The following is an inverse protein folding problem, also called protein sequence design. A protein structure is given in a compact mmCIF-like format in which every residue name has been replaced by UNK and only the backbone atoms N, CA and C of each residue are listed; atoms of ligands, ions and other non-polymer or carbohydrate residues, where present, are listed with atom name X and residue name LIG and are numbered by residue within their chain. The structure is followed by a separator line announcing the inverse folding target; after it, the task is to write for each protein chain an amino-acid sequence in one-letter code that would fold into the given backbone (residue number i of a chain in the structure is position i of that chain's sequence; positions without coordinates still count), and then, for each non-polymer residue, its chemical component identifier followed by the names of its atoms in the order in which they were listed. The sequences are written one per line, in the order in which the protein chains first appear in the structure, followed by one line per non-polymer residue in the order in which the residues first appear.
data_IF_168081463818
#
_entry.id   IF_168081463818
#
_cell.length_a   1.000
_cell.length_b   1.000
_cell.length_c   1.000
_cell.angle_alpha   90.00
_cell.angle_beta   90.00
_cell.angle_gamma   90.00
#
_symmetry.space_group_name_H-M   'P 1'
#
loop_
_entity.id
_entity.type
_entity.pdbx_description
1 polymer ?
#
# COMPACT_ATOMS: atom_id res chain seq x y z
N UNK A 1 -4.90 -15.33 -9.34
CA UNK A 1 -4.48 -14.63 -9.55
C UNK A 1 -2.71 -14.65 -9.93
N UNK A 2 -1.53 -15.21 -9.07
CA UNK A 2 -0.90 -15.16 -9.71
C UNK A 2 -0.22 -15.81 -11.13
N UNK A 3 -0.90 -16.93 -11.28
CA UNK A 3 -0.51 -17.50 -12.56
C UNK A 3 -0.63 -16.83 -13.82
N UNK A 4 -1.75 -15.69 -13.90
CA UNK A 4 -2.46 -15.22 -14.99
C UNK A 4 -1.30 -14.34 -15.21
N UNK A 5 -0.67 -13.41 -14.05
CA UNK A 5 0.37 -12.40 -14.14
C UNK A 5 1.20 -12.94 -14.95
N UNK A 6 1.81 -14.20 -14.47
CA UNK A 6 3.16 -14.75 -14.89
C UNK A 6 2.84 -15.02 -16.19
N UNK A 7 1.54 -15.57 -16.94
CA UNK A 7 1.77 -16.00 -18.03
C UNK A 7 1.51 -15.08 -19.30
N UNK A 8 1.34 -13.61 -18.32
CA UNK A 8 1.26 -12.40 -19.23
C UNK A 8 2.70 -11.86 -19.70
N UNK A 9 2.85 -11.97 -18.14
CA UNK A 9 4.37 -11.49 -18.26
C UNK A 9 5.66 -11.89 -18.78
N UNK A 10 5.59 -13.64 -19.30
CA UNK A 10 5.63 -14.13 -20.11
C UNK A 10 5.53 -14.11 -21.64
N UNK A 11 4.41 -14.06 -22.23
CA UNK A 11 3.96 -13.21 -23.55
C UNK A 11 4.66 -12.12 -23.82
N UNK A 12 4.65 -11.05 -22.75
CA UNK A 12 5.38 -9.79 -23.03
C UNK A 12 6.58 -9.61 -23.06
N UNK A 13 7.58 -10.38 -22.82
CA UNK A 13 8.88 -10.32 -22.39
C UNK A 13 9.14 -9.52 -21.25
N UNK A 14 8.11 -9.15 -20.48
CA UNK A 14 8.30 -8.44 -18.89
C UNK A 14 9.54 -8.50 -18.58
N UNK A 15 10.08 -7.64 -17.62
CA UNK A 15 11.39 -7.34 -16.63
C UNK A 15 11.27 -8.59 -15.61
N UNK A 16 11.96 -9.53 -15.56
CA UNK A 16 12.31 -10.79 -14.44
C UNK A 16 12.00 -10.01 -13.09
N UNK A 17 12.86 -8.53 -13.08
CA UNK A 17 12.64 -8.21 -11.68
C UNK A 17 10.99 -7.70 -11.23
N UNK A 18 10.60 -7.48 -12.25
CA UNK A 18 8.61 -7.27 -11.84
C UNK A 18 8.20 -8.26 -11.85
N UNK A 19 8.56 -9.48 -11.75
CA UNK A 19 7.54 -10.86 -11.69
C UNK A 19 7.92 -11.20 -10.59
N UNK A 20 9.39 -10.96 -10.04
CA UNK A 20 10.14 -11.24 -8.82
C UNK A 20 9.25 -10.32 -7.77
N UNK A 21 8.97 -8.76 -7.67
CA UNK A 21 8.56 -8.29 -7.09
C UNK A 21 7.05 -8.33 -6.69
N UNK A 22 5.96 -9.11 -7.58
CA UNK A 22 5.03 -9.24 -7.78
C UNK A 22 4.93 -10.81 -6.67
N UNK A 23 5.73 -11.79 -6.85
CA UNK A 23 5.84 -13.03 -6.26
C UNK A 23 5.96 -12.21 -4.77
N UNK A 24 6.89 -11.82 -4.23
CA UNK A 24 7.52 -11.08 -3.23
C UNK A 24 6.22 -10.68 -2.44
N UNK A 25 5.43 -9.63 -3.12
CA UNK A 25 4.35 -8.72 -2.59
C UNK A 25 3.34 -9.57 -2.35
N UNK A 26 2.82 -10.72 -3.42
CA UNK A 26 1.89 -11.83 -2.82
C UNK A 26 2.12 -12.82 -1.89
N UNK A 27 3.39 -13.14 -1.11
CA UNK A 27 4.00 -13.65 -0.12
C UNK A 27 4.40 -13.47 0.90
N UNK A 28 4.48 -11.40 0.52
CA UNK A 28 3.95 -11.00 1.66
C UNK A 28 2.77 -10.19 2.67
N UNK A 29 1.82 -10.50 1.45
CA UNK A 29 0.19 -10.59 1.96
C UNK A 29 -0.25 -11.99 2.55
N UNK A 30 -0.29 -13.21 1.65
CA UNK A 30 -0.51 -14.74 2.30
C UNK A 30 0.56 -15.08 3.72
N UNK A 31 1.37 -14.48 3.77
CA UNK A 31 2.39 -15.01 5.13
C UNK A 31 1.59 -14.59 6.36
N UNK A 32 0.83 -13.01 6.49
CA UNK A 32 0.61 -12.83 7.54
C UNK A 32 -1.09 -13.12 7.94
N UNK A 33 -1.82 -14.14 6.18
CA UNK A 33 -2.72 -14.87 6.79
C UNK A 33 -2.77 -16.11 6.80
N UNK A 34 -1.47 -16.80 6.97
CA UNK A 34 -1.01 -18.08 7.45
C UNK A 34 -0.49 -18.60 8.45
N UNK A 35 -1.67 -19.56 9.48
CA UNK A 35 -1.09 -20.09 10.51
C UNK A 35 -0.36 -19.67 11.04
N UNK A 36 1.04 -19.86 11.13
CA UNK A 36 1.81 -19.29 12.97
C UNK A 36 1.89 -18.00 12.70
N UNK A 37 1.56 -17.39 11.70
CA UNK A 37 2.02 -15.71 11.98
C UNK A 37 0.84 -15.31 12.77
N UNK A 38 -0.19 -15.82 11.72
CA UNK A 38 -2.21 -15.44 12.08
C UNK A 38 -2.05 -15.47 13.61
N UNK A 39 -1.77 -17.09 13.67
CA UNK A 39 -2.14 -16.98 15.62
C UNK A 39 -1.39 -16.30 16.26
N UNK A 40 -0.07 -15.93 16.51
CA UNK A 40 1.09 -15.37 16.97
C UNK A 40 0.19 -13.04 16.92
N UNK A 41 -0.12 -13.25 15.71
CA UNK A 41 -0.74 -11.71 15.89
C UNK A 41 -2.04 -11.82 16.26
N UNK A 42 -2.95 -12.71 16.77
CA UNK A 42 -3.67 -12.50 18.12
C UNK A 42 -3.17 -12.29 19.36
N UNK A 43 -1.90 -12.91 20.00
CA UNK A 43 -1.29 -13.36 20.97
C UNK A 43 -0.61 -11.88 21.12
N UNK A 44 -0.11 -11.45 20.29
CA UNK A 44 1.21 -10.17 20.41
C UNK A 44 0.99 -9.39 19.55
N UNK A 45 0.35 -8.15 20.07
CA UNK A 45 0.55 -6.69 19.49
C UNK A 45 1.87 -6.75 18.45
N UNK A 46 3.01 -7.06 19.02
CA UNK A 46 4.22 -6.85 17.97
C UNK A 46 4.22 -7.56 16.76
N UNK A 47 3.92 -8.70 17.43
CA UNK A 47 3.41 -9.60 15.86
C UNK A 47 2.57 -9.02 14.62
N UNK A 48 1.25 -8.42 15.29
CA UNK A 48 0.39 -7.33 14.74
C UNK A 48 1.15 -6.48 14.10
N UNK A 49 1.82 -5.69 14.97
CA UNK A 49 2.95 -4.45 13.92
C UNK A 49 3.36 -5.35 12.32
N UNK A 50 4.02 -5.86 12.55
CA UNK A 50 4.69 -6.70 11.63
C UNK A 50 3.55 -7.45 10.38
N UNK A 51 2.05 -7.74 10.68
CA UNK A 51 1.69 -7.99 9.83
C UNK A 51 1.12 -6.86 8.92
N UNK A 52 0.78 -5.75 9.90
CA UNK A 52 0.28 -4.52 9.51
C UNK A 52 1.88 -4.11 8.27
N UNK A 53 2.45 -3.91 8.53
CA UNK A 53 3.50 -3.47 7.79
C UNK A 53 3.71 -4.53 6.38
N UNK A 54 3.88 -5.32 6.51
CA UNK A 54 4.18 -6.26 5.66
C UNK A 54 2.69 -6.34 4.47
N UNK A 55 1.14 -6.30 5.37
CA UNK A 55 0.38 -6.17 4.31
C UNK A 55 0.27 -5.12 4.10
N UNK A 56 0.14 -4.28 4.96
CA UNK A 56 -0.62 -2.66 4.57
C UNK A 56 0.74 -1.50 3.48
N UNK A 57 1.62 -2.01 4.14
CA UNK A 57 2.99 -1.33 3.50
C UNK A 57 3.87 -1.92 2.43
N UNK A 58 4.33 -2.84 2.93
CA UNK A 58 5.40 -3.64 1.97
C UNK A 58 4.34 -4.44 0.63
N UNK A 59 3.72 -4.83 0.79
CA UNK A 59 2.68 -5.82 0.15
C UNK A 59 2.31 -5.03 -1.11
N UNK A 60 1.92 -4.17 -0.90
CA UNK A 60 0.98 -2.93 -1.72
C UNK A 60 2.23 -2.37 -2.44
N UNK A 61 3.62 -1.86 -2.21
CA UNK A 61 4.33 -1.41 -2.44
C UNK A 61 5.15 -2.19 -3.59
N UNK A 62 5.39 -3.58 -3.36
CA UNK A 62 5.80 -4.49 -4.33
C UNK A 62 5.25 -4.99 -5.41
N UNK A 63 3.93 -5.17 -5.08
CA UNK A 63 2.84 -5.08 -6.10
C UNK A 63 2.50 -4.15 -7.20
N UNK A 64 2.53 -2.43 -6.78
CA UNK A 64 2.53 -1.58 -7.05
C UNK A 64 3.43 -1.65 -8.14
N UNK A 65 4.93 -1.54 -7.71
CA UNK A 65 6.55 -1.45 -8.86
C UNK A 65 6.01 -2.60 -9.64
N UNK A 66 5.79 -3.85 -9.37
CA UNK A 66 5.52 -5.01 -10.53
C UNK A 66 4.53 -4.74 -11.57
N UNK A 67 4.13 -3.34 -11.73
CA UNK A 67 3.11 -2.54 -12.86
C UNK A 67 2.15 -3.63 -12.77
N UNK A 68 1.16 -3.91 -12.54
CA UNK A 68 0.45 -5.44 -13.26
C UNK A 68 -0.79 -4.65 -13.84
N UNK A 69 -1.51 -3.44 -14.05
CA UNK A 69 -1.75 -2.80 -14.64
C UNK A 69 -1.70 -2.13 -16.01
N UNK A 70 -0.07 -2.09 -15.95
CA UNK A 70 0.28 -2.10 -17.12
C UNK A 70 0.81 -3.15 -17.76
N UNK A 71 0.82 -4.12 -17.73
CA UNK A 71 0.95 -5.17 -17.94
C UNK A 71 -0.49 -5.76 -18.80
N UNK A 72 -1.32 -5.79 -17.58
CA UNK A 72 -2.92 -6.18 -18.08
C UNK A 72 -3.24 -5.13 -19.39
N UNK A 73 -2.87 -3.64 -19.07
CA UNK A 73 -4.06 -3.10 -20.31
C UNK A 73 -2.93 -3.72 -21.59
N UNK A 74 -1.34 -3.97 -21.35
CA UNK A 74 -0.80 -4.43 -22.69
C UNK A 74 -1.43 -5.50 -23.20
N UNK A 75 -1.96 -6.30 -22.37
CA UNK A 75 -2.35 -8.09 -22.56
C UNK A 75 -3.73 -7.90 -23.51
N UNK A 76 -4.60 -7.17 -22.89
CA UNK A 76 -6.09 -7.28 -23.62
C UNK A 76 -6.19 -6.61 -24.87
N UNK A 77 -7.20 -6.98 -25.31
CA UNK A 77 -7.65 -6.52 -26.56
C UNK A 77 -8.26 -5.38 -26.50
N UNK A 78 -7.84 -4.52 -27.54
CA UNK A 78 -8.15 -2.95 -27.50
C UNK A 78 -9.32 -2.75 -27.16
N UNK A 79 -10.60 -3.23 -27.19
CA UNK A 79 -12.08 -3.19 -27.41
C UNK A 79 -12.10 -3.00 -25.37
N UNK A 80 -11.62 -4.07 -24.88
CA UNK A 80 -11.21 -4.34 -23.81
C UNK A 80 -10.68 -3.34 -23.03
N UNK A 81 -9.52 -3.25 -23.13
CA UNK A 81 -8.89 -2.39 -22.83
C UNK A 81 -9.17 -0.97 -22.61
N UNK A 82 -9.93 -0.11 -23.71
CA UNK A 82 -10.79 1.36 -23.84
C UNK A 82 -11.88 0.78 -22.55
N UNK A 83 -12.56 -0.26 -22.65
CA UNK A 83 -13.45 -0.08 -21.34
C UNK A 83 -12.69 -0.32 -20.14
N UNK A 84 -11.97 -1.15 -20.19
CA UNK A 84 -11.28 -1.09 -18.66
C UNK A 84 -10.66 0.37 -18.33
N UNK A 85 -10.08 1.48 -19.46
CA UNK A 85 -10.07 2.73 -18.90
C UNK A 85 -10.97 3.61 -18.80
N UNK A 86 -11.67 3.10 -19.50
CA UNK A 86 -12.84 4.46 -19.44
C UNK A 86 -13.88 4.23 -17.52
N UNK A 87 -13.59 2.29 -17.43
CA UNK A 87 -14.25 2.36 -16.03
C UNK A 87 -12.90 3.16 -14.80
N UNK A 88 -11.62 2.80 -14.99
CA UNK A 88 -10.94 3.64 -14.37
C UNK A 88 -11.05 4.94 -14.21
N UNK A 89 -11.70 5.56 -15.32
CA UNK A 89 -12.23 6.79 -15.17
C UNK A 89 -12.93 7.51 -14.84
N UNK A 90 -14.02 6.56 -14.27
CA UNK A 90 -15.07 6.89 -13.76
C UNK A 90 -15.00 7.72 -12.54
N UNK A 91 -15.99 8.54 -12.19
CA UNK A 91 -16.10 9.83 -10.97
C UNK A 91 -15.34 9.26 -10.18
N UNK A 92 -16.30 8.07 -9.31
CA UNK A 92 -16.06 6.79 -8.64
C UNK A 92 -14.49 6.72 -8.40
N UNK A 93 -13.69 6.60 -9.32
CA UNK A 93 -12.13 5.90 -9.50
C UNK A 93 -11.71 6.88 -8.85
N UNK A 94 -11.92 8.29 -9.36
CA UNK A 94 -11.37 9.38 -9.54
C UNK A 94 -11.30 10.00 -7.87
N UNK A 95 -12.71 9.99 -7.40
CA UNK A 95 -12.77 10.63 -5.75
C UNK A 95 -11.99 9.36 -4.98
N UNK A 96 -11.81 8.18 -5.20
CA UNK A 96 -10.90 7.76 -4.28
C UNK A 96 -9.36 8.00 -4.59
N UNK A 97 -8.99 7.52 -5.76
CA UNK A 97 -7.74 7.79 -6.49
C UNK A 97 -7.10 9.23 -6.00
N UNK A 98 -8.05 9.75 -5.51
CA UNK A 98 -7.93 11.63 -4.97
C UNK A 98 -6.36 10.98 -3.60
N UNK A 99 -5.40 12.08 -3.91
CA UNK A 99 -3.98 11.74 -2.81
C UNK A 99 -4.57 11.87 -1.50
N UNK A 100 -5.35 12.89 -1.49
CA UNK A 100 -5.57 12.99 0.58
C UNK A 100 -6.51 11.88 0.34
N UNK A 101 -7.87 11.41 -0.02
CA UNK A 101 -8.41 10.51 0.23
C UNK A 101 -8.10 9.47 0.37
N UNK A 102 -7.03 8.84 -0.46
CA UNK A 102 -6.35 7.57 -0.47
C UNK A 102 -5.53 7.64 0.99
N UNK A 103 -4.53 8.95 1.48
CA UNK A 103 -4.67 9.12 2.77
C UNK A 103 -5.65 9.17 3.76
N UNK A 104 -6.38 9.63 3.53
CA UNK A 104 -7.60 9.32 4.49
C UNK A 104 -7.85 8.48 5.23
N UNK A 105 -8.23 7.38 3.84
CA UNK A 105 -8.59 5.66 4.07
C UNK A 105 -7.40 4.93 4.23
N UNK A 106 -6.26 5.20 4.43
CA UNK A 106 -5.04 4.63 5.19
C UNK A 106 -4.55 4.98 6.04
N UNK A 107 -4.46 6.15 6.54
CA UNK A 107 -3.76 6.66 7.98
C UNK A 107 -5.06 6.81 8.30
N UNK A 108 -6.47 7.27 8.45
CA UNK A 108 -7.72 7.39 9.06
C UNK A 108 -7.89 6.24 9.28
N UNK A 109 -7.58 5.42 8.86
CA UNK A 109 -8.35 3.74 8.76
C UNK A 109 -7.59 2.97 9.98
N UNK A 110 -6.26 3.74 9.91
CA UNK A 110 -5.43 2.96 10.92
C UNK A 110 -5.49 3.74 12.38
N UNK A 111 -5.74 5.02 12.23
CA UNK A 111 -6.18 5.97 13.40
C UNK A 111 -7.54 5.38 14.19
N UNK A 112 -8.40 5.39 13.36
CA UNK A 112 -9.90 4.34 13.63
C UNK A 112 -9.39 2.89 14.34
N UNK A 113 -8.76 2.47 13.92
CA UNK A 113 -8.37 0.91 14.16
C UNK A 113 -7.75 1.13 15.97
N UNK A 114 -6.66 1.73 15.80
CA UNK A 114 -5.97 1.59 16.96
C UNK A 114 -6.20 2.84 17.94
N UNK A 115 -7.49 3.92 18.07
CA UNK A 115 -8.14 4.46 18.83
C UNK A 115 -9.42 4.41 19.72
N UNK A 116 -9.77 3.01 18.56
CA UNK A 116 -11.38 2.80 19.16
C UNK A 116 -11.18 1.41 19.53
N UNK A 117 -12.47 0.92 19.86
CA UNK A 117 -12.55 -0.67 20.40
C UNK A 117 -12.46 -1.74 19.20
N UNK A 118 -11.93 -1.12 18.12
CA UNK A 118 -11.88 -1.81 16.42
C UNK A 118 -11.37 -3.14 16.62
N UNK A 119 -9.91 -2.57 17.49
CA UNK A 119 -9.12 -3.82 17.29
C UNK A 119 -8.93 -4.43 18.72
N UNK A 120 -10.16 -4.55 19.49
CA UNK A 120 -10.69 -5.71 20.13
C UNK A 120 -11.63 -6.42 19.24
N UNK A 121 -12.57 -5.97 18.88
CA UNK A 121 -13.78 -6.14 18.19
C UNK A 121 -13.16 -7.20 17.10
N UNK A 122 -12.29 -6.48 16.30
CA UNK A 122 -11.17 -7.87 15.35
C UNK A 122 -10.96 -8.77 15.57
N UNK A 123 -10.71 -8.89 16.90
CA UNK A 123 -9.80 -10.83 17.55
C UNK A 123 -11.46 -11.20 17.88
N UNK A 124 -12.24 -10.71 18.19
CA UNK A 124 -13.56 -11.53 19.16
C UNK A 124 -14.39 -11.77 17.41
N UNK A 125 -14.24 -11.00 16.61
CA UNK A 125 -15.34 -11.17 15.30
C UNK A 125 -14.37 -11.52 13.85
N UNK A 126 -14.29 -12.89 13.34
CA UNK A 126 -13.52 -13.60 12.29
C UNK A 126 -13.83 -12.60 10.83
N UNK A 127 -15.16 -11.99 10.99
CA UNK A 127 -15.39 -11.00 9.64
C UNK A 127 -15.05 -9.69 9.59
N UNK A 128 -15.26 -9.36 10.65
CA UNK A 128 -14.77 -8.23 11.22
C UNK A 128 -12.88 -8.02 10.75
N UNK A 129 -12.30 -9.65 10.92
CA UNK A 129 -10.80 -9.63 10.75
C UNK A 129 -10.14 -9.75 9.76
N UNK A 130 -11.10 -10.10 8.75
CA UNK A 130 -10.67 -9.99 7.55
C UNK A 130 -10.91 -8.77 6.79
N UNK A 131 -11.99 -8.28 6.97
CA UNK A 131 -12.86 -7.14 6.15
C UNK A 131 -11.20 -6.16 7.15
N UNK A 132 -11.18 -5.88 8.00
CA UNK A 132 -9.83 -4.75 8.63
C UNK A 132 -8.54 -5.28 7.70
N UNK A 133 -8.04 -6.25 7.44
CA UNK A 133 -6.84 -6.46 6.94
C UNK A 133 -7.01 -6.15 5.46
N UNK A 134 -8.19 -6.82 4.59
CA UNK A 134 -8.95 -6.28 3.20
C UNK A 134 -8.24 -4.81 3.22
N UNK A 135 -8.98 -3.71 3.97
CA UNK A 135 -9.60 -2.98 4.18
C UNK A 135 -7.52 -1.86 4.00
N UNK A 136 -6.80 -2.82 5.16
CA UNK A 136 -5.45 -2.28 5.25
C UNK A 136 -4.65 -2.17 3.93
N UNK A 137 -5.03 -3.67 3.52
CA UNK A 137 -4.37 -3.86 1.85
C UNK A 137 -4.54 -3.45 0.87
N UNK A 138 -6.04 -3.08 1.12
CA UNK A 138 -6.50 -2.04 -0.64
C UNK A 138 -6.44 -0.57 -0.19
N UNK A 139 -6.20 0.24 1.40
CA UNK A 139 -5.95 1.26 1.41
C UNK A 139 -4.54 1.49 0.98
N UNK A 140 -3.63 0.41 1.66
CA UNK A 140 -2.36 0.44 1.27
C UNK A 140 -2.21 0.66 -0.57
N UNK A 141 -2.66 -0.78 -0.99
CA UNK A 141 -2.18 0.04 -2.37
C UNK A 141 -2.97 0.84 -3.11
N UNK A 142 -3.68 1.26 -2.43
CA UNK A 142 -4.54 2.47 -3.36
C UNK A 142 -3.39 3.91 -3.14
N UNK A 143 -3.25 3.80 -1.75
CA UNK A 143 -2.14 5.13 -1.23
C UNK A 143 -0.75 4.69 -2.15
N UNK A 144 -0.04 3.73 -2.17
CA UNK A 144 0.91 3.83 -2.92
C UNK A 144 0.77 4.23 -4.33
N UNK A 145 0.06 3.22 -5.28
CA UNK A 145 -0.49 3.68 -6.64
C UNK A 145 -0.53 4.90 -6.67
N UNK A 146 -1.46 5.64 -6.06
CA UNK A 146 -1.82 7.39 -6.28
C UNK A 146 -0.65 7.95 -5.73
N UNK A 147 0.23 7.96 -4.85
CA UNK A 147 1.48 8.44 -4.60
C UNK A 147 2.46 8.12 -5.71
N UNK A 148 2.86 7.26 -5.79
CA UNK A 148 3.59 6.90 -7.31
C UNK A 148 3.59 7.14 -8.82
N UNK A 149 2.14 6.90 -8.99
CA UNK A 149 1.70 6.94 -10.03
C UNK A 149 2.55 6.54 -11.28
N UNK A 150 2.68 5.08 -11.18
CA UNK A 150 3.45 4.43 -11.81
C UNK A 150 3.10 3.97 -13.34
N UNK A 151 1.35 4.19 -12.95
CA UNK A 151 0.62 3.69 -14.03
C UNK A 151 0.19 4.53 -15.02
N UNK A 152 -0.76 4.55 -15.98
CA UNK A 152 -1.19 5.21 -16.79
C UNK A 152 -2.52 6.17 -16.30
N UNK A 153 -2.03 7.57 -16.20
CA UNK A 153 -3.21 7.94 -15.23
C UNK A 153 -3.46 9.28 -16.05
N UNK A 154 -4.99 9.75 -16.49
CA UNK A 154 -5.50 10.55 -17.44
C UNK A 154 -5.07 12.05 -16.50
N UNK A 155 -5.59 12.07 -15.77
CA UNK A 155 -4.99 13.52 -15.19
C UNK A 155 -4.07 13.31 -14.03
N UNK A 156 -2.75 13.30 -13.90
CA UNK A 156 -1.82 13.30 -13.35
C UNK A 156 -2.01 14.02 -12.05
N UNK A 157 -1.55 14.11 -10.61
CA UNK A 157 -1.15 15.07 -9.62
C UNK A 157 0.14 15.63 -9.81
N UNK A 158 0.29 17.15 -9.72
CA UNK A 158 1.49 18.12 -9.72
C UNK A 158 2.34 17.19 -8.80
N UNK A 159 3.57 16.98 -8.96
CA UNK A 159 4.43 16.16 -8.01
C UNK A 159 3.98 16.94 -6.87
N UNK A 160 4.59 18.55 -6.38
CA UNK A 160 4.65 19.15 -5.61
C UNK A 160 3.51 18.83 -4.57
N UNK A 161 2.11 19.04 -5.22
CA UNK A 161 1.13 18.36 -4.28
C UNK A 161 0.90 17.03 -3.41
N UNK A 162 1.68 16.04 -4.61
CA UNK A 162 1.43 14.52 -3.77
C UNK A 162 2.88 14.28 -2.40
N UNK A 163 4.07 15.16 -3.31
CA UNK A 163 4.59 14.88 -2.10
C UNK A 163 4.37 15.76 -0.07
N UNK A 164 3.86 16.84 -0.39
CA UNK A 164 3.41 17.59 0.42
C UNK A 164 1.98 16.49 1.49
N UNK A 165 0.99 16.02 0.48
CA UNK A 165 0.36 14.80 1.23
C UNK A 165 1.02 13.48 1.62
N UNK A 166 2.20 13.27 0.73
CA UNK A 166 3.58 12.12 1.21
C UNK A 166 3.60 12.56 2.45
N UNK A 167 4.36 13.41 2.75
CA UNK A 167 4.65 14.50 3.97
C UNK A 167 3.66 14.42 5.29
N UNK A 168 2.48 14.72 5.37
CA UNK A 168 1.51 14.78 6.09
C UNK A 168 1.17 13.44 6.73
N UNK A 169 1.15 12.48 5.48
CA UNK A 169 0.85 11.04 5.65
C UNK A 169 1.61 10.54 6.56
N UNK A 170 2.85 10.60 5.96
CA UNK A 170 3.99 10.17 7.08
C UNK A 170 4.37 10.64 8.37
N UNK A 171 4.14 12.39 8.88
CA UNK A 171 4.03 12.77 9.71
C UNK A 171 2.57 12.27 10.67
N UNK A 172 1.45 11.68 10.52
CA UNK A 172 0.45 11.37 10.69
C UNK A 172 0.91 9.75 11.72
N UNK A 173 1.34 9.33 10.69
CA UNK A 173 1.80 7.26 10.65
C UNK A 173 2.68 7.61 11.69
N UNK A 174 3.51 8.58 12.03
CA UNK A 174 5.03 8.73 13.44
C UNK A 174 4.28 9.40 14.41
N UNK A 175 3.23 10.08 14.48
CA UNK A 175 2.28 10.30 15.45
C UNK A 175 2.08 9.52 15.97
N UNK A 176 1.42 8.63 15.08
CA UNK A 176 0.42 7.28 15.28
C UNK A 176 1.22 6.23 16.02
N UNK A 177 2.42 5.81 15.54
CA UNK A 177 3.33 5.06 15.99
C UNK A 177 3.70 5.48 17.31
N UNK A 178 4.17 6.84 17.68
CA UNK A 178 4.95 7.54 19.15
C UNK A 178 3.49 7.32 19.68
N UNK A 179 2.85 7.70 19.42
CA UNK A 179 1.33 7.72 20.74
C UNK A 179 0.99 6.47 21.30
N UNK A 180 1.08 5.45 20.61
CA UNK A 180 1.27 4.56 21.75
C UNK A 180 1.96 4.57 22.89
N UNK A 181 2.88 5.32 23.51
CA UNK A 181 3.62 4.94 24.08
C UNK A 181 3.07 6.10 25.42
N UNK A 182 2.08 6.80 25.47
CA UNK A 182 0.95 7.36 26.49
C UNK A 182 -0.22 7.29 26.49
N UNK A 183 -0.51 6.63 25.28
CA UNK A 183 -1.65 5.94 24.98
C UNK A 183 -1.61 4.11 24.52
N UNK A 184 -1.36 3.32 25.03
CA UNK A 184 -1.99 2.42 24.19
C UNK A 184 -2.97 1.96 23.90
N UNK A 185 -3.31 0.88 22.41
CA UNK A 185 -4.56 0.52 21.88
C UNK A 185 -5.13 -0.16 23.37
N UNK A 186 -6.65 -0.24 22.90
CA UNK A 186 -7.44 -0.52 24.15
C UNK A 186 -7.25 -2.31 23.52
N UNK A 187 -7.02 -2.89 25.12
CA UNK A 187 -6.75 -3.95 25.47
C UNK A 187 -5.42 -5.15 25.71
N UNK A 188 -4.55 -3.63 25.10
CA UNK A 188 -3.22 -4.03 24.56
C UNK A 188 -1.95 -3.32 26.13
N UNK A 189 -1.23 -4.50 26.15
CA UNK A 189 -0.36 -4.21 28.00
C UNK A 189 0.53 -3.01 27.23
N UNK A 190 0.94 -2.19 27.88
CA UNK A 190 1.71 -1.23 28.09
C UNK A 190 3.10 -1.63 27.50
N UNK A 191 4.12 -2.49 27.62
CA UNK A 191 5.12 -3.23 26.94
C UNK A 191 4.92 -3.60 25.92
N UNK A 192 4.01 -4.21 25.91
CA UNK A 192 3.90 -4.46 24.44
C UNK A 192 3.56 -3.91 23.00
N UNK A 193 2.34 -2.74 23.52
CA UNK A 193 2.23 -1.43 22.99
C UNK A 193 3.79 -0.79 22.64
N UNK A 194 4.38 -0.47 23.75
CA UNK A 194 5.77 -0.12 23.18
C UNK A 194 6.87 -0.31 23.11
N UNK A 195 6.59 -1.95 22.78
CA UNK A 195 7.81 -2.93 21.42
C UNK A 195 6.81 -2.67 20.21
N UNK A 196 5.74 -2.33 19.96
CA UNK A 196 4.55 -2.41 18.96
C UNK A 196 5.27 -1.34 18.20
N UNK A 197 5.13 0.14 18.78
CA UNK A 197 5.34 0.89 18.71
C UNK A 197 6.73 1.30 18.03
N UNK A 198 7.98 0.63 18.36
CA UNK A 198 8.87 0.67 17.47
C UNK A 198 9.02 -0.15 16.18
N UNK A 199 8.16 -1.54 16.36
CA UNK A 199 8.08 -1.82 15.00
C UNK A 199 7.97 -0.97 13.54
N UNK A 200 6.41 -0.52 14.03
CA UNK A 200 5.40 0.38 13.77
C UNK A 200 6.22 1.84 13.02
N UNK A 201 6.86 2.26 13.86
CA UNK A 201 7.66 3.26 13.90
C UNK A 201 9.11 3.00 12.68
N UNK A 202 9.83 2.52 13.24
CA UNK A 202 10.86 2.37 12.17
C UNK A 202 10.79 1.44 11.06
N UNK A 203 10.29 0.44 11.14
CA UNK A 203 9.21 -0.24 9.76
C UNK A 203 8.78 0.57 8.86
N UNK A 204 7.87 1.26 9.59
CA UNK A 204 7.48 2.61 9.08
C UNK A 204 8.06 3.04 7.61
N UNK A 205 9.34 3.26 8.72
CA UNK A 205 10.13 4.57 8.17
C UNK A 205 10.73 4.48 6.94
N UNK A 206 11.26 2.98 7.33
CA UNK A 206 11.93 2.20 6.06
C UNK A 206 11.26 2.17 5.09
N UNK A 207 9.93 1.83 4.48
CA UNK A 207 9.64 1.96 3.52
C UNK A 207 8.69 2.94 2.99
N UNK A 208 8.23 4.22 4.01
CA UNK A 208 8.21 5.25 3.46
C UNK A 208 9.17 5.84 2.96
N UNK A 209 10.51 5.88 3.55
CA UNK A 209 11.84 6.53 2.42
C UNK A 209 11.73 5.92 1.64
N UNK A 210 11.53 4.69 1.36
CA UNK A 210 11.35 4.02 -0.14
C UNK A 210 10.37 4.53 -1.14
N UNK A 211 9.16 4.46 -0.51
CA UNK A 211 8.55 5.27 -1.17
C UNK A 211 8.62 7.15 -1.80
N UNK A 212 9.05 7.85 -0.88
CA UNK A 212 9.83 8.95 -0.97
C UNK A 212 10.96 9.02 -1.92
N UNK A 213 11.75 8.04 -2.20
CA UNK A 213 12.65 7.66 -2.80
C UNK A 213 12.43 7.58 -3.89
N UNK A 214 11.60 6.49 -4.64
CA UNK A 214 11.30 5.71 -5.77
C UNK A 214 9.94 7.41 -6.22
N UNK A 215 9.58 8.15 -5.86
CA UNK A 215 9.17 9.00 -5.93
C UNK A 215 9.67 10.10 -6.60
N UNK A 216 10.61 10.27 -5.77
CA UNK A 216 11.58 11.61 -6.05
C UNK A 216 12.56 11.46 -7.34
N UNK A 217 12.83 9.90 -7.68
CA UNK A 217 13.81 9.29 -8.61
C UNK A 217 12.69 9.34 -9.90
N UNK A 218 11.43 9.62 -9.76
CA UNK A 218 10.77 9.42 -10.79
C UNK A 218 10.60 10.88 -11.29
N UNK A 219 10.08 11.79 -10.57
CA UNK A 219 10.26 13.06 -10.75
C UNK A 219 11.83 13.47 -11.48
N UNK A 220 12.53 13.16 -10.52
CA UNK A 220 13.78 13.40 -11.36
C UNK A 220 14.07 13.15 -12.89
N UNK A 221 13.60 11.95 -13.14
CA UNK A 221 14.00 11.42 -14.52
C UNK A 221 13.17 12.36 -15.33
N UNK A 222 11.54 12.80 -14.76
CA UNK A 222 10.79 13.20 -15.74
C UNK A 222 11.34 14.88 -15.82
N UNK A 223 11.59 15.74 -15.37
CA UNK A 223 12.42 16.58 -15.06
C UNK A 223 13.94 17.07 -15.84
N UNK A 224 14.42 15.95 -15.94
CA UNK A 224 16.32 15.71 -16.88
C UNK A 224 15.68 16.18 -18.29
N UNK A 225 16.80 17.04 -18.79
CA UNK A 225 16.75 17.76 -20.12
C UNK A 225 17.33 16.35 -21.17
N UNK A 226 16.63 16.59 -21.42
CA UNK A 226 17.27 15.23 -22.31
C UNK A 226 16.79 13.52 -22.94
N UNK A 227 15.11 13.67 -23.30
CA UNK A 227 14.56 13.32 -24.63
C UNK A 227 13.32 14.12 -25.12
N UNK A 228 13.94 14.96 -26.23
CA UNK A 228 12.82 15.41 -26.72
C UNK A 228 13.10 14.55 -28.06
N UNK A 229 11.75 13.42 -27.73
CA UNK A 229 11.38 12.49 -28.98
C UNK A 229 10.88 13.37 -29.97
N UNK A 230 11.43 13.32 -31.06
CA UNK A 230 11.00 13.74 -32.57
C UNK A 230 9.89 12.47 -32.56
N UNK A 231 8.90 12.67 -33.27
CA UNK A 231 7.79 11.74 -34.58
C UNK A 231 7.17 11.54 -33.79
#
# INVERSE_FOLDING_TARGET
MSAGYLYAAYRKKWPVYRSVLWIAGMISAVIVMVGPFAEEMHHQFVYHMYGHLLLGMLAPLLLVLAMPLRLLLGTLPVKSARRFSRFMASPYIRFIAHPVTATILNTGGLWLLYRTDLFMMMHHNTWLYYAIHFHIFAAGYLFTAVMLELDPVRHPYSFKFRAVVMMVSVALHQILSKSFYPYPPAGVEVLQAQAGAVVMYYGGDVIELILIFIMCLGWYRSVRPGKISHA
#
